data_IF_569646757448
#
_entry.id   IF_569646757448
#
_cell.length_a   1.000
_cell.length_b   1.000
_cell.length_c   1.000
_cell.angle_alpha   90.00
_cell.angle_beta   90.00
_cell.angle_gamma   90.00
#
_symmetry.space_group_name_H-M   'P 1'
#
loop_
_entity.id
_entity.type
_entity.pdbx_description
1 polymer ?
#
# COMPACT_ATOMS: atom_id res chain seq x y z
N UNK A 1 14.62 -12.52 -43.39
CA UNK A 1 14.97 -11.10 -43.33
C UNK A 1 13.66 -10.49 -42.21
N UNK A 2 14.58 -9.30 -40.90
CA UNK A 2 13.69 -8.90 -40.20
C UNK A 2 13.81 -9.36 -39.05
N UNK A 3 14.66 -8.81 -37.98
CA UNK A 3 14.41 -8.99 -36.81
C UNK A 3 14.21 -7.73 -36.47
N UNK A 4 13.32 -7.71 -35.60
CA UNK A 4 12.91 -6.31 -34.49
C UNK A 4 12.76 -6.79 -33.49
N UNK A 5 14.10 -6.82 -32.37
CA UNK A 5 14.38 -6.35 -30.89
C UNK A 5 14.00 -5.34 -30.47
N UNK A 6 13.48 -5.18 -29.51
CA UNK A 6 13.29 -3.88 -28.71
C UNK A 6 13.74 -4.15 -27.49
N UNK A 7 14.75 -3.32 -27.09
CA UNK A 7 15.39 -3.91 -26.03
C UNK A 7 15.29 -2.15 -25.57
N UNK A 8 14.26 -2.35 -24.11
CA UNK A 8 14.37 -0.47 -23.55
C UNK A 8 15.15 -0.94 -22.16
N UNK A 9 16.51 -0.48 -21.99
CA UNK A 9 17.10 -0.24 -20.70
C UNK A 9 16.77 0.31 -19.95
N UNK A 10 16.90 -0.53 -18.66
CA UNK A 10 16.53 -0.24 -17.21
C UNK A 10 17.99 0.39 -17.21
N UNK A 11 17.59 1.84 -17.08
CA UNK A 11 18.71 3.33 -16.65
C UNK A 11 19.15 2.51 -15.25
N UNK A 12 20.40 2.02 -14.87
CA UNK A 12 21.12 1.67 -13.86
C UNK A 12 21.32 3.62 -12.99
N UNK A 13 20.83 3.79 -12.01
CA UNK A 13 21.04 5.05 -11.37
C UNK A 13 22.78 4.84 -11.10
N UNK A 14 23.25 5.54 -11.94
CA UNK A 14 24.67 5.72 -11.57
C UNK A 14 25.09 6.57 -10.29
N UNK A 15 25.08 5.68 -8.89
CA UNK A 15 25.68 6.57 -8.19
C UNK A 15 27.33 7.20 -8.36
N UNK A 16 27.29 8.59 -8.21
CA UNK A 16 28.88 9.53 -7.98
C UNK A 16 29.90 8.45 -7.38
N UNK A 17 30.68 8.44 -8.59
CA UNK A 17 32.39 8.12 -7.91
C UNK A 17 32.65 9.33 -7.04
N UNK A 18 32.64 9.50 -6.02
CA UNK A 18 33.78 9.88 -4.88
C UNK A 18 34.86 9.36 -5.14
N UNK A 19 35.95 9.12 -6.05
CA UNK A 19 37.41 9.19 -5.66
C UNK A 19 37.56 9.16 -4.19
N UNK A 20 38.27 7.85 -3.93
CA UNK A 20 39.25 7.61 -3.49
C UNK A 20 39.44 6.34 -2.55
N UNK A 21 40.60 5.88 -3.22
CA UNK A 21 41.06 4.63 -2.18
C UNK A 21 40.60 3.06 -2.46
N UNK A 22 40.73 2.24 -3.63
CA UNK A 22 42.30 1.85 -3.42
C UNK A 22 42.49 1.53 -5.12
N UNK A 23 43.38 1.70 -5.88
CA UNK A 23 43.49 1.42 -7.18
C UNK A 23 44.67 0.11 -6.92
N UNK A 24 44.28 -1.20 -6.72
CA UNK A 24 45.60 -1.97 -7.57
C UNK A 24 44.62 -3.15 -8.21
N UNK A 25 44.88 -3.05 -9.43
CA UNK A 25 45.88 -3.72 -10.53
C UNK A 25 45.64 -5.36 -10.61
N UNK A 26 45.37 -6.02 -11.82
CA UNK A 26 45.26 -7.33 -12.11
C UNK A 26 45.63 -8.25 -11.13
N UNK A 27 45.37 -9.35 -10.55
CA UNK A 27 45.46 -10.91 -10.08
C UNK A 27 45.20 -11.46 -8.74
N UNK A 28 43.98 -12.01 -8.63
CA UNK A 28 43.44 -12.73 -7.49
C UNK A 28 43.39 -11.86 -5.92
N UNK A 29 41.95 -11.64 -5.78
CA UNK A 29 41.52 -10.87 -4.67
C UNK A 29 41.98 -11.73 -3.27
N UNK A 30 42.92 -11.25 -1.98
CA UNK A 30 43.07 -11.81 -0.94
C UNK A 30 41.55 -12.61 -0.54
N UNK A 31 41.93 -13.96 -0.02
CA UNK A 31 40.67 -14.32 1.07
C UNK A 31 40.04 -13.29 2.25
N UNK A 32 41.14 -12.70 3.11
CA UNK A 32 40.63 -11.67 3.82
C UNK A 32 39.91 -10.55 3.04
N UNK A 33 40.35 -10.13 1.91
CA UNK A 33 39.52 -8.94 1.26
C UNK A 33 38.45 -9.24 1.14
N UNK A 34 38.28 -10.44 0.33
CA UNK A 34 36.73 -10.83 -0.30
C UNK A 34 35.84 -11.53 0.97
N UNK A 35 36.48 -11.58 2.16
CA UNK A 35 35.78 -11.82 3.33
C UNK A 35 35.18 -10.67 3.90
N UNK A 36 35.55 -9.73 4.23
CA UNK A 36 35.75 -8.19 4.39
C UNK A 36 34.47 -7.92 3.26
N UNK A 37 35.08 -7.36 2.24
CA UNK A 37 33.52 -7.07 1.03
C UNK A 37 32.51 -8.04 0.82
N UNK A 38 32.03 -9.16 1.63
CA UNK A 38 30.87 -10.12 1.63
C UNK A 38 30.33 -9.73 2.77
N UNK A 39 30.72 -9.45 3.63
CA UNK A 39 30.64 -8.83 5.38
C UNK A 39 29.50 -7.25 5.29
N UNK A 40 30.59 -6.98 4.27
CA UNK A 40 30.09 -5.03 4.25
C UNK A 40 29.01 -5.58 3.11
N UNK A 41 28.95 -6.18 2.41
CA UNK A 41 27.73 -6.32 1.43
C UNK A 41 26.31 -7.23 1.81
N UNK A 42 26.60 -7.87 2.75
CA UNK A 42 25.57 -8.68 3.83
C UNK A 42 24.96 -7.71 4.31
N UNK A 43 26.31 -6.70 5.09
CA UNK A 43 25.23 -5.74 5.93
C UNK A 43 24.32 -4.86 5.27
N UNK A 44 25.19 -3.96 4.38
CA UNK A 44 24.34 -3.20 3.62
C UNK A 44 23.08 -3.87 2.82
N UNK A 45 22.87 -5.28 2.45
CA UNK A 45 21.90 -6.12 2.05
C UNK A 45 20.57 -6.28 3.36
N UNK A 46 21.38 -6.89 3.95
CA UNK A 46 20.23 -6.73 5.51
C UNK A 46 19.80 -5.59 5.96
N UNK A 47 20.51 -4.47 5.74
CA UNK A 47 20.10 -3.04 6.71
C UNK A 47 18.64 -2.89 6.89
N UNK A 48 18.20 -3.15 5.53
CA UNK A 48 16.51 -2.95 5.52
C UNK A 48 15.31 -4.25 5.78
N UNK A 49 16.04 -5.42 6.69
CA UNK A 49 15.33 -6.50 7.09
C UNK A 49 14.64 -6.90 5.89
N UNK A 50 15.03 -7.14 4.53
CA UNK A 50 14.02 -7.88 3.37
C UNK A 50 12.98 -8.87 3.84
N UNK A 51 13.92 -9.52 4.76
CA UNK A 51 12.24 -11.19 4.97
C UNK A 51 12.03 -10.49 5.73
N UNK A 52 12.00 -9.52 7.02
CA UNK A 52 10.97 -9.01 7.56
C UNK A 52 9.97 -8.27 6.76
N UNK A 53 10.16 -7.59 5.57
CA UNK A 53 9.28 -6.69 5.21
C UNK A 53 8.74 -7.94 4.05
N UNK A 54 8.84 -9.02 3.79
CA UNK A 54 8.53 -9.81 2.81
C UNK A 54 7.25 -10.72 3.57
N UNK A 55 7.44 -11.17 4.91
CA UNK A 55 6.38 -11.71 5.61
C UNK A 55 5.18 -10.27 5.68
N UNK A 56 5.43 -9.20 6.36
CA UNK A 56 4.52 -8.08 6.22
C UNK A 56 3.86 -8.10 5.21
N UNK A 57 4.37 -8.16 3.59
CA UNK A 57 4.26 -7.97 2.45
C UNK A 57 3.54 -8.88 2.04
N UNK A 58 3.62 -10.11 2.07
CA UNK A 58 2.94 -11.28 2.15
C UNK A 58 1.54 -11.31 2.75
N UNK A 59 1.70 -11.16 3.98
CA UNK A 59 0.30 -11.27 4.70
C UNK A 59 -0.74 -10.21 4.68
N UNK A 60 -0.47 -8.87 4.41
CA UNK A 60 -1.00 -7.83 3.70
C UNK A 60 -1.90 -8.17 1.99
N UNK A 61 -1.02 -9.04 1.40
CA UNK A 61 -1.41 -10.23 0.01
C UNK A 61 -2.30 -10.88 0.14
N UNK A 62 -2.29 -11.55 1.13
CA UNK A 62 -3.06 -12.42 1.66
C UNK A 62 -4.25 -11.94 2.07
N UNK A 63 -4.45 -11.24 2.94
CA UNK A 63 -5.96 -10.40 3.46
C UNK A 63 -6.40 -9.56 2.36
N UNK A 64 -5.77 -8.90 1.62
CA UNK A 64 -6.45 -8.24 0.22
C UNK A 64 -7.11 -9.07 -0.77
N UNK A 65 -6.13 -10.09 -1.09
CA UNK A 65 -6.85 -11.45 -1.99
C UNK A 65 -7.91 -11.71 -1.04
N UNK A 66 -8.07 -12.73 -0.17
CA UNK A 66 -9.40 -12.52 0.41
C UNK A 66 -10.30 -11.96 0.19
N UNK A 67 -10.35 -10.43 0.57
CA UNK A 67 -11.34 -9.26 0.86
C UNK A 67 -11.76 -9.15 -0.79
N UNK A 68 -11.24 -8.99 -1.66
CA UNK A 68 -10.94 -9.14 -3.14
C UNK A 68 -12.02 -10.11 -3.57
N UNK A 69 -11.58 -11.49 -3.27
CA UNK A 69 -12.78 -12.67 -3.32
C UNK A 69 -14.38 -12.57 -2.82
N UNK A 70 -14.02 -11.97 -1.49
CA UNK A 70 -15.18 -12.05 -0.60
C UNK A 70 -16.42 -11.03 -1.87
N UNK A 71 -15.66 -9.70 -2.37
CA UNK A 71 -15.98 -8.80 -2.61
C UNK A 71 -16.96 -9.25 -4.22
N UNK A 72 -16.19 -10.15 -4.61
CA UNK A 72 -16.54 -10.81 -6.13
C UNK A 72 -17.71 -11.68 -5.42
N UNK A 73 -17.75 -12.02 -4.63
CA UNK A 73 -19.07 -13.25 -4.44
C UNK A 73 -19.51 -12.72 -3.87
N UNK A 74 -19.95 -11.57 -3.45
CA UNK A 74 -21.26 -10.71 -3.00
C UNK A 74 -21.72 -9.63 -3.79
N UNK A 75 -20.53 -9.04 -4.98
CA UNK A 75 -21.23 -8.50 -6.42
C UNK A 75 -21.06 -8.86 -7.58
N UNK A 76 -22.10 -8.95 -7.90
CA UNK A 76 -22.59 -9.25 -9.68
C UNK A 76 -21.19 -7.94 -10.29
N UNK A 77 -20.34 -8.61 -11.35
CA UNK A 77 -19.41 -7.52 -11.83
C UNK A 77 -20.01 -6.54 -13.12
N UNK A 78 -19.71 -5.27 -12.40
CA UNK A 78 -20.42 -4.38 -12.91
C UNK A 78 -19.51 -3.62 -13.46
N UNK A 79 -18.45 -3.28 -14.97
CA UNK A 79 -17.83 -3.40 -15.64
C UNK A 79 -16.94 -1.64 -15.58
N UNK A 80 -17.87 -1.00 -15.34
CA UNK A 80 -18.16 0.27 -15.52
C UNK A 80 -17.46 1.17 -14.51
N UNK A 81 -16.44 1.88 -14.81
CA UNK A 81 -15.91 2.87 -13.50
C UNK A 81 -15.89 4.08 -14.35
N UNK A 82 -16.30 4.22 -15.18
CA UNK A 82 -17.23 5.83 -15.87
C UNK A 82 -18.25 6.15 -15.17
N UNK A 83 -18.51 7.14 -14.61
CA UNK A 83 -18.18 7.76 -13.45
C UNK A 83 -18.77 8.20 -12.34
N UNK A 84 -18.33 7.97 -11.25
CA UNK A 84 -19.11 7.82 -9.73
C UNK A 84 -20.24 9.53 -9.90
N UNK A 85 -19.26 10.67 -10.11
CA UNK A 85 -19.84 11.85 -10.20
C UNK A 85 -21.27 11.83 -11.34
N UNK A 86 -20.77 11.65 -12.47
CA UNK A 86 -21.55 11.49 -13.66
C UNK A 86 -23.26 10.69 -13.15
N UNK A 87 -22.65 9.31 -12.50
CA UNK A 87 -24.07 8.48 -12.01
C UNK A 87 -24.67 8.95 -11.25
N UNK A 88 -23.95 9.86 -9.66
CA UNK A 88 -25.16 11.05 -9.15
C UNK A 88 -25.83 11.70 -9.98
N UNK A 89 -25.05 12.35 -10.35
CA UNK A 89 -25.65 13.55 -11.16
C UNK A 89 -26.51 13.29 -12.13
N UNK A 90 -26.54 12.04 -12.72
CA UNK A 90 -28.32 11.88 -13.42
C UNK A 90 -29.20 11.02 -13.00
N UNK A 91 -28.37 10.46 -11.70
CA UNK A 91 -30.02 10.35 -11.11
C UNK A 91 -30.73 11.70 -10.26
N UNK A 92 -29.76 12.79 -9.77
CA UNK A 92 -30.18 14.01 -9.61
C UNK A 92 -31.13 14.83 -10.67
N UNK A 93 -30.51 15.06 -11.95
CA UNK A 93 -31.10 15.52 -13.16
C UNK A 93 -32.43 14.42 -12.85
N UNK A 94 -32.70 12.86 -13.42
CA UNK A 94 -33.85 11.98 -13.95
C UNK A 94 -34.88 12.61 -12.51
N UNK A 95 -34.44 12.79 -11.29
CA UNK A 95 -35.52 12.57 -10.27
C UNK A 95 -35.49 14.22 -10.34
N UNK A 96 -34.94 15.05 -10.35
CA UNK A 96 -35.60 16.55 -10.23
C UNK A 96 -34.94 16.89 -9.08
N UNK A 97 -34.13 16.29 -8.22
CA UNK A 97 -33.89 16.45 -6.79
C UNK A 97 -33.02 17.82 -6.26
N UNK A 98 -32.22 18.58 -7.36
CA UNK A 98 -31.43 19.55 -7.23
C UNK A 98 -32.50 20.89 -6.80
N UNK A 99 -34.09 21.01 -7.66
CA UNK A 99 -35.02 21.67 -7.49
C UNK A 99 -36.12 21.26 -6.78
N UNK A 100 -36.25 20.02 -6.28
CA UNK A 100 -37.49 19.63 -5.33
C UNK A 100 -37.02 18.54 -3.91
N UNK A 101 -36.61 19.34 -3.29
CA UNK A 101 -36.15 18.85 -1.76
C UNK A 101 -37.19 17.92 -0.76
N UNK A 102 -38.50 18.13 -1.60
CA UNK A 102 -39.29 17.10 -0.51
C UNK A 102 -39.30 15.67 -1.31
N UNK A 103 -38.92 15.86 -2.65
CA UNK A 103 -38.54 14.28 -3.46
C UNK A 103 -37.33 13.97 -3.33
N UNK A 104 -36.61 15.02 -2.43
CA UNK A 104 -35.27 14.53 -2.29
C UNK A 104 -35.45 13.57 -0.89
N UNK A 105 -36.09 14.13 0.06
CA UNK A 105 -36.17 13.57 1.12
C UNK A 105 -36.69 12.05 1.07
N UNK A 106 -38.08 12.10 0.13
CA UNK A 106 -38.35 11.06 -0.46
C UNK A 106 -37.62 9.54 -1.13
N UNK A 107 -36.91 9.88 -1.39
CA UNK A 107 -36.00 9.32 -2.93
C UNK A 107 -34.34 9.15 -1.79
N UNK A 108 -34.21 9.47 -0.24
CA UNK A 108 -33.17 9.73 0.41
C UNK A 108 -32.40 7.80 0.46
N UNK A 109 -33.38 6.74 0.82
CA UNK A 109 -32.69 5.94 0.88
C UNK A 109 -32.44 5.43 -0.31
N UNK A 110 -33.18 5.55 -1.72
CA UNK A 110 -32.61 5.37 -3.16
C UNK A 110 -31.47 5.93 -3.55
N UNK A 111 -31.43 6.85 -3.06
CA UNK A 111 -29.62 7.56 -3.44
C UNK A 111 -28.58 7.49 -2.56
N UNK A 112 -29.06 7.21 -1.39
CA UNK A 112 -28.27 6.14 -0.52
C UNK A 112 -27.80 4.81 -1.28
N UNK A 113 -28.48 4.07 -1.12
CA UNK A 113 -28.15 2.63 -1.97
C UNK A 113 -27.34 2.89 -3.04
N UNK A 114 -27.44 3.45 -4.10
CA UNK A 114 -26.84 3.89 -5.41
C UNK A 114 -25.41 4.64 -5.18
N UNK A 115 -25.04 5.44 -4.16
CA UNK A 115 -23.94 5.82 -3.30
C UNK A 115 -22.98 4.60 -2.68
N UNK A 116 -23.83 3.90 -2.00
CA UNK A 116 -23.10 2.78 -1.39
C UNK A 116 -22.71 1.55 -2.65
N UNK A 117 -23.43 1.60 -3.62
CA UNK A 117 -22.80 0.50 -4.84
C UNK A 117 -21.55 1.20 -5.36
N UNK A 118 -21.57 2.53 -5.40
CA UNK A 118 -20.43 3.33 -6.28
C UNK A 118 -19.48 3.45 -5.45
N UNK A 119 -19.57 3.28 -3.94
CA UNK A 119 -18.53 3.62 -2.95
C UNK A 119 -17.99 2.19 -2.77
N UNK A 120 -18.59 1.10 -2.69
CA UNK A 120 -18.24 -0.02 -3.30
C UNK A 120 -16.99 -0.21 -4.10
N UNK A 121 -17.72 -0.22 -5.42
CA UNK A 121 -16.85 0.10 -6.53
C UNK A 121 -15.44 0.74 -6.50
N UNK A 122 -15.42 1.81 -5.23
CA UNK A 122 -14.23 2.48 -5.20
C UNK A 122 -13.58 1.78 -4.16
N UNK A 123 -13.98 1.06 -3.41
CA UNK A 123 -13.42 0.18 -2.10
C UNK A 123 -12.37 -1.19 -2.74
N UNK A 124 -13.25 -1.28 -4.20
CA UNK A 124 -12.71 -2.88 -4.78
C UNK A 124 -11.89 -2.41 -5.63
N UNK A 125 -11.75 -1.11 -6.21
CA UNK A 125 -10.70 -0.64 -7.60
C UNK A 125 -9.71 -0.39 -6.59
N UNK A 126 -9.25 0.39 -5.40
CA UNK A 126 -8.54 0.91 -4.43
C UNK A 126 -7.63 -1.02 -3.98
N UNK A 127 -8.46 -1.80 -3.73
CA UNK A 127 -8.41 -2.88 -3.23
C UNK A 127 -6.69 -3.94 -4.81
N UNK A 128 -7.69 -3.67 -5.67
CA UNK A 128 -7.06 -4.13 -7.14
C UNK A 128 -5.80 -3.76 -7.39
N UNK A 129 -5.77 -1.89 -7.21
CA UNK A 129 -4.26 -1.21 -7.54
C UNK A 129 -3.31 -1.66 -6.07
N UNK A 130 -3.53 -1.51 -4.38
CA UNK A 130 -3.20 -2.15 -4.05
C UNK A 130 -2.68 -3.45 -3.66
N UNK A 131 -3.54 -4.47 -4.63
CA UNK A 131 -2.55 -6.05 -4.62
C UNK A 131 -1.88 -5.81 -5.67
N UNK A 132 -1.69 -4.94 -6.61
CA UNK A 132 -0.73 -5.02 -7.91
C UNK A 132 0.72 -4.13 -7.37
N UNK A 133 0.32 -3.46 -6.13
CA UNK A 133 1.40 -2.72 -5.76
C UNK A 133 2.11 -3.85 -4.59
N UNK A 134 1.44 -4.89 -4.32
CA UNK A 134 2.23 -5.50 -3.51
C UNK A 134 2.68 -6.71 -4.02
N UNK A 135 2.42 -7.19 -4.98
CA UNK A 135 2.53 -7.92 -5.88
C UNK A 135 3.97 -7.57 -6.68
N UNK A 136 4.62 -6.47 -7.13
CA UNK A 136 5.30 -5.70 -7.11
C UNK A 136 6.74 -5.70 -5.69
N UNK A 137 6.21 -5.09 -4.83
CA UNK A 137 6.98 -5.25 -3.45
C UNK A 137 7.28 -6.81 -3.46
N UNK A 138 6.68 -7.41 -3.36
CA UNK A 138 6.71 -9.00 -2.54
C UNK A 138 8.29 -9.71 -3.96
N UNK A 139 7.89 -9.31 -5.17
CA UNK A 139 8.68 -9.81 -6.28
C UNK A 139 10.10 -9.32 -5.65
N UNK A 140 10.12 -7.74 -5.69
CA UNK A 140 11.60 -6.93 -5.47
C UNK A 140 12.01 -7.58 -4.32
N UNK A 141 11.25 -8.09 -3.52
CA UNK A 141 11.86 -8.14 -1.81
C UNK A 141 12.46 -9.71 -2.10
N UNK A 142 11.75 -10.64 -3.06
CA UNK A 142 11.96 -12.24 -3.23
C UNK A 142 13.58 -11.93 -3.99
N UNK A 143 13.64 -11.35 -4.81
CA UNK A 143 14.91 -11.19 -6.03
C UNK A 143 16.15 -10.15 -4.98
N UNK A 144 16.11 -9.43 -3.98
CA UNK A 144 16.53 -8.92 -2.37
C UNK A 144 17.63 -10.08 -1.96
N UNK A 145 16.19 -10.91 -1.75
CA UNK A 145 16.40 -12.29 -0.78
C UNK A 145 17.42 -13.43 -1.44
N UNK A 146 17.18 -13.67 -2.54
CA UNK A 146 17.88 -14.58 -3.55
C UNK A 146 19.57 -14.01 -3.55
N UNK A 147 19.74 -12.45 -3.64
CA UNK A 147 20.70 -12.20 -3.95
C UNK A 147 21.73 -12.38 -2.41
N UNK A 148 20.91 -12.34 -1.38
CA UNK A 148 21.96 -12.30 0.27
C UNK A 148 22.08 -13.40 0.27
N UNK A 149 21.03 -14.66 -0.13
CA UNK A 149 21.36 -16.11 -0.12
C UNK A 149 23.02 -15.98 -0.89
N UNK A 150 22.78 -15.87 -2.19
CA UNK A 150 24.20 -16.11 -2.48
C UNK A 150 25.64 -15.54 -2.11
N UNK A 151 24.90 -14.39 -1.36
CA UNK A 151 26.44 -13.55 -0.21
C UNK A 151 26.37 -14.61 0.83
N UNK A 152 25.64 -15.33 1.12
CA UNK A 152 25.74 -16.05 2.52
C UNK A 152 26.39 -17.43 1.68
N UNK A 153 25.88 -17.80 0.90
CA UNK A 153 26.80 -19.31 0.19
C UNK A 153 28.22 -18.76 -0.41
N UNK A 154 28.36 -18.11 -0.99
CA UNK A 154 29.81 -17.43 -1.28
C UNK A 154 30.58 -17.14 0.16
N UNK A 155 30.32 -16.85 1.41
CA UNK A 155 30.40 -16.02 2.58
C UNK A 155 31.08 -17.96 3.26
N UNK A 156 30.36 -19.05 2.87
CA UNK A 156 30.21 -20.08 3.39
C UNK A 156 31.33 -20.89 3.02
N UNK A 157 31.23 -20.79 1.39
CA UNK A 157 32.77 -21.32 0.50
C UNK A 157 33.85 -20.83 0.78
N UNK A 158 34.00 -19.84 1.27
CA UNK A 158 35.27 -18.83 1.25
C UNK A 158 35.66 -19.63 2.90
N UNK A 159 34.86 -19.55 3.84
CA UNK A 159 34.83 -19.99 5.29
C UNK A 159 35.33 -21.62 5.23
N UNK A 160 34.72 -22.71 4.51
CA UNK A 160 35.10 -24.21 4.19
C UNK A 160 36.49 -23.88 3.98
N UNK A 161 37.34 -23.30 3.06
CA UNK A 161 38.59 -22.87 2.31
C UNK A 161 39.55 -22.85 3.40
N UNK A 162 39.07 -22.30 5.00
CA UNK A 162 40.01 -21.98 6.10
C UNK A 162 39.58 -22.79 7.07
N UNK A 163 38.71 -23.43 7.42
CA UNK A 163 38.24 -24.22 8.42
C UNK A 163 37.94 -25.81 7.62
N UNK A 164 38.66 -26.49 8.20
CA UNK A 164 38.04 -27.95 8.31
C UNK A 164 37.59 -27.76 9.33
N UNK A 165 36.28 -29.37 9.46
CA UNK A 165 34.88 -29.14 10.35
C UNK A 165 35.28 -29.63 11.81
N UNK A 166 36.60 -29.82 12.42
CA UNK A 166 37.05 -30.04 13.90
C UNK A 166 37.63 -28.79 14.42
N UNK A 167 38.22 -27.76 13.63
CA UNK A 167 39.03 -26.70 14.16
C UNK A 167 38.56 -25.42 14.64
N UNK A 168 36.95 -25.44 14.15
CA UNK A 168 36.23 -24.19 14.03
C UNK A 168 35.94 -23.26 15.50
N UNK A 169 36.49 -22.32 15.58
CA UNK A 169 36.44 -21.73 16.94
C UNK A 169 35.17 -21.23 17.64
N UNK A 170 34.43 -21.52 18.48
CA UNK A 170 33.45 -20.65 18.75
C UNK A 170 32.01 -21.21 18.71
N UNK A 171 32.32 -22.85 18.51
CA UNK A 171 31.27 -23.58 18.70
C UNK A 171 29.54 -23.48 20.00
N UNK A 172 30.70 -23.17 21.24
CA UNK A 172 29.92 -22.73 22.55
C UNK A 172 29.03 -21.38 22.24
N UNK A 173 30.04 -20.69 21.36
CA UNK A 173 28.92 -19.34 21.56
C UNK A 173 28.04 -19.43 20.28
N UNK A 174 27.95 -20.17 18.97
CA UNK A 174 27.03 -20.46 18.33
C UNK A 174 24.91 -20.35 18.63
N UNK A 175 24.79 -20.98 19.44
CA UNK A 175 23.53 -21.05 20.66
C UNK A 175 23.32 -19.43 21.27
N UNK A 176 24.39 -18.93 21.60
CA UNK A 176 24.02 -17.46 22.25
C UNK A 176 23.69 -16.92 20.69
N UNK A 177 24.53 -16.81 19.49
CA UNK A 177 24.04 -15.88 18.69
C UNK A 177 23.12 -16.43 17.85
N UNK A 178 22.77 -17.58 17.98
CA UNK A 178 21.57 -17.66 17.20
C UNK A 178 20.49 -17.20 17.63
N UNK A 179 20.21 -17.41 19.47
CA UNK A 179 19.02 -16.55 19.93
C UNK A 179 19.18 -15.21 19.86
N UNK A 180 20.20 -14.29 19.96
CA UNK A 180 20.65 -13.37 19.61
C UNK A 180 19.87 -13.12 17.97
N UNK A 181 20.34 -13.58 17.05
CA UNK A 181 19.97 -13.55 15.88
C UNK A 181 18.37 -13.39 15.70
N UNK A 182 17.30 -14.62 16.11
CA UNK A 182 16.22 -14.69 16.11
C UNK A 182 15.61 -13.39 16.96
N UNK A 183 15.95 -12.79 17.95
CA UNK A 183 16.05 -11.78 18.63
C UNK A 183 15.78 -10.53 17.82
N UNK A 184 16.59 -10.24 17.66
CA UNK A 184 16.99 -9.01 15.76
C UNK A 184 15.87 -9.26 15.21
N UNK A 185 15.53 -10.11 14.36
CA UNK A 185 14.93 -10.70 13.39
C UNK A 185 13.49 -10.29 14.17
N UNK A 186 12.91 -10.51 15.10
CA UNK A 186 11.52 -10.84 15.98
C UNK A 186 11.82 -9.01 15.86
N UNK A 187 12.25 -8.41 16.74
CA UNK A 187 12.29 -6.94 16.87
C UNK A 187 12.53 -5.95 15.03
N UNK A 188 13.43 -6.69 14.46
CA UNK A 188 13.12 -6.14 12.96
C UNK A 188 11.62 -6.18 12.34
N UNK A 189 11.14 -7.63 12.70
CA UNK A 189 9.84 -7.79 11.98
C UNK A 189 8.62 -6.82 12.61
N UNK A 190 8.76 -6.79 13.98
CA UNK A 190 7.75 -5.35 14.68
C UNK A 190 8.15 -4.00 14.26
N UNK A 191 9.43 -3.69 13.74
CA UNK A 191 9.90 -2.80 13.51
C UNK A 191 9.37 -2.14 11.79
N UNK A 192 9.01 -3.23 10.83
CA UNK A 192 8.61 -3.69 9.77
C UNK A 192 7.17 -2.77 9.76
N UNK A 193 6.49 -3.72 10.60
CA UNK A 193 5.06 -3.53 10.39
C UNK A 193 4.93 -2.23 11.38
N UNK A 194 5.28 -1.20 12.34
CA UNK A 194 5.39 -0.29 12.74
C UNK A 194 5.59 0.56 11.51
N UNK A 195 6.42 0.49 10.64
CA UNK A 195 6.61 1.54 9.55
C UNK A 195 5.52 1.16 8.24
N UNK A 196 5.54 0.62 8.02
CA UNK A 196 4.78 0.23 7.00
C UNK A 196 2.95 0.52 7.89
N UNK A 197 3.01 0.20 9.00
CA UNK A 197 1.57 0.74 9.30
C UNK A 197 1.63 2.45 9.56
N UNK A 198 2.63 3.00 9.54
CA UNK A 198 2.72 4.92 9.99
C UNK A 198 2.74 4.93 8.48
N UNK A 199 3.47 3.87 7.34
CA UNK A 199 2.98 5.08 6.68
C UNK A 199 1.82 4.98 5.68
N UNK A 200 1.15 4.37 6.08
CA UNK A 200 -0.78 3.83 5.71
C UNK A 200 -1.14 4.91 6.31
N UNK A 201 -1.45 5.13 8.15
CA UNK A 201 -1.75 5.95 8.43
C UNK A 201 -1.49 7.02 8.07
N UNK A 202 -0.15 7.73 7.74
CA UNK A 202 0.13 9.12 7.23
C UNK A 202 -0.37 9.49 6.05
N UNK A 203 -0.89 8.32 5.35
CA UNK A 203 -1.35 8.32 3.82
C UNK A 203 -2.65 8.53 4.08
N UNK A 204 -3.39 8.20 5.26
CA UNK A 204 -5.25 8.09 5.71
C UNK A 204 -5.12 9.80 5.85
N UNK A 205 -4.53 10.24 6.78
CA UNK A 205 -4.66 11.60 7.53
C UNK A 205 -3.99 12.22 5.70
N UNK A 206 -3.25 12.62 5.11
CA UNK A 206 -3.01 13.41 3.78
C UNK A 206 -4.85 13.01 3.28
N UNK A 207 -5.11 12.33 2.70
CA UNK A 207 -6.53 11.98 2.36
C UNK A 207 -7.29 12.73 2.90
N UNK A 208 -7.49 12.38 3.97
CA UNK A 208 -8.38 13.28 5.10
C UNK A 208 -8.15 14.89 5.11
N UNK A 209 -7.21 15.48 5.15
CA UNK A 209 -6.80 16.63 4.54
C UNK A 209 -7.09 17.36 3.43
N UNK A 210 -6.66 16.23 2.46
CA UNK A 210 -7.41 16.77 1.10
C UNK A 210 -8.47 16.47 0.81
N UNK A 211 -9.64 15.83 1.67
CA UNK A 211 -11.10 15.80 1.46
C UNK A 211 -11.70 16.66 1.71
N UNK A 212 -11.41 17.20 2.79
CA UNK A 212 -11.80 18.60 4.05
C UNK A 212 -12.27 20.16 3.05
N UNK A 213 -11.49 20.42 1.96
CA UNK A 213 -11.95 21.23 1.89
C UNK A 213 -12.73 21.12 0.29
N UNK A 214 -12.52 19.89 0.19
CA UNK A 214 -12.99 19.36 -1.36
C UNK A 214 -14.72 18.90 -0.65
N UNK A 215 -14.85 18.39 0.18
CA UNK A 215 -16.48 18.72 0.73
C UNK A 215 -17.13 20.01 1.11
N UNK A 216 -16.27 20.92 1.58
CA UNK A 216 -16.20 22.39 1.68
C UNK A 216 -16.82 22.75 0.29
N UNK A 217 -16.21 22.58 -0.35
CA UNK A 217 -16.84 22.95 -2.15
C UNK A 217 -18.04 22.17 -2.41
N UNK A 218 -18.48 20.74 -1.53
CA UNK A 218 -20.03 20.59 -2.10
C UNK A 218 -20.70 21.51 -1.74
N UNK A 219 -21.12 22.25 -0.79
CA UNK A 219 -21.96 23.32 -0.15
C UNK A 219 -21.85 24.70 -0.80
N UNK A 220 -20.50 24.55 -1.52
CA UNK A 220 -20.80 26.05 -2.19
C UNK A 220 -20.82 26.27 -3.72
N UNK A 221 -20.81 25.30 -4.44
CA UNK A 221 -20.82 24.64 -5.85
C UNK A 221 -22.05 25.95 -5.85
N UNK A 222 -21.80 26.36 -7.60
CA UNK A 222 -23.13 27.31 -8.12
C UNK A 222 -23.87 26.37 -8.83
N UNK A 223 -23.53 25.32 -9.30
CA UNK A 223 -24.15 24.67 -10.03
C UNK A 223 -24.31 23.28 -9.69
N UNK A 224 -25.35 22.18 -10.26
CA UNK A 224 -26.22 20.85 -9.20
C UNK A 224 -25.02 20.26 -9.80
N UNK A 225 -23.88 19.92 -11.01
CA UNK A 225 -22.81 19.24 -11.35
C UNK A 225 -21.92 19.96 -10.58
N UNK A 226 -21.29 21.03 -10.39
CA UNK A 226 -20.29 21.05 -9.35
C UNK A 226 -20.49 20.86 -8.48
N UNK A 227 -21.57 20.93 -7.17
CA UNK A 227 -21.69 20.26 -5.90
C UNK A 227 -21.58 18.66 -6.09
N UNK A 228 -22.25 17.74 -6.67
CA UNK A 228 -22.04 16.65 -7.21
C UNK A 228 -20.32 15.87 -7.06
N UNK A 229 -20.08 16.61 -7.86
CA UNK A 229 -18.73 16.59 -8.46
C UNK A 229 -17.86 16.68 -7.25
N UNK A 230 -18.20 17.63 -6.70
CA UNK A 230 -17.63 18.30 -5.04
C UNK A 230 -17.68 17.25 -4.20
N UNK A 231 -19.01 16.85 -3.99
CA UNK A 231 -19.55 15.47 -3.15
C UNK A 231 -18.88 14.00 -3.28
N UNK A 232 -18.63 13.79 -4.80
CA UNK A 232 -18.33 12.91 -4.98
C UNK A 232 -16.65 12.42 -4.98
N UNK A 233 -16.07 13.87 -5.37
CA UNK A 233 -14.25 13.29 -4.79
C UNK A 233 -14.11 13.89 -4.02
N UNK A 234 -14.79 14.01 -2.85
CA UNK A 234 -14.53 14.04 -1.57
C UNK A 234 -15.00 12.90 -0.63
N UNK A 235 -16.37 12.44 -0.76
CA UNK A 235 -16.41 10.91 -0.98
C UNK A 235 -15.35 10.07 -1.51
N UNK A 236 -14.34 10.09 -2.50
CA UNK A 236 -13.50 9.23 -3.35
C UNK A 236 -12.29 9.18 -2.30
N UNK A 237 -11.82 10.56 -1.58
CA UNK A 237 -10.89 10.53 -0.70
C UNK A 237 -11.21 10.63 0.29
N UNK A 238 -12.60 10.17 1.09
CA UNK A 238 -12.86 9.50 2.71
C UNK A 238 -12.87 7.94 2.09
N UNK A 239 -13.47 7.53 1.23
CA UNK A 239 -13.30 5.58 0.92
C UNK A 239 -11.63 5.53 0.61
N UNK A 240 -10.64 6.30 -0.09
CA UNK A 240 -8.78 6.16 0.20
C UNK A 240 -8.75 6.04 1.64
N UNK A 241 -8.67 7.21 2.37
CA UNK A 241 -8.79 7.50 3.43
C UNK A 241 -8.85 6.26 4.42
N UNK A 242 -10.03 5.45 4.40
CA UNK A 242 -10.47 4.69 5.17
C UNK A 242 -9.85 3.53 4.75
N UNK A 243 -9.79 3.56 3.27
CA UNK A 243 -8.81 2.08 3.09
C UNK A 243 -7.34 2.06 3.61
N UNK A 244 -6.96 3.35 3.37
CA UNK A 244 -5.30 3.15 3.81
C UNK A 244 -5.38 3.03 5.82
N UNK A 245 -6.54 3.86 6.02
CA UNK A 245 -6.43 3.47 7.59
C UNK A 245 -6.59 1.72 7.94
N UNK A 246 -7.48 1.00 7.62
CA UNK A 246 -7.82 -0.23 7.59
C UNK A 246 -6.24 -1.08 7.37
N UNK A 247 -5.71 -0.67 6.02
CA UNK A 247 -4.39 -1.36 5.46
C UNK A 247 -3.06 -1.10 6.98
N UNK A 248 -3.25 0.02 7.70
CA UNK A 248 -2.12 -0.23 8.54
C UNK A 248 -2.60 -1.29 9.53
N UNK A 249 -4.12 -1.05 10.06
CA UNK A 249 -4.43 -2.27 10.93
C UNK A 249 -4.28 -3.21 10.74
N UNK A 250 -4.30 -3.74 9.35
CA UNK A 250 -4.19 -5.08 9.29
C UNK A 250 -2.65 -5.85 9.11
N UNK A 251 -1.64 -4.84 9.09
CA UNK A 251 -0.24 -4.73 9.26
C UNK A 251 0.33 -4.62 10.23
N UNK A 252 -0.62 -4.11 11.36
CA UNK A 252 -0.58 -4.32 12.89
C UNK A 252 -1.16 -5.59 13.44
N UNK A 253 -1.89 -6.29 12.89
CA UNK A 253 -3.03 -7.54 13.16
C UNK A 253 -3.59 -6.82 14.14
N UNK A 254 -4.28 -5.13 14.41
CA UNK A 254 -5.34 -4.56 15.17
C UNK A 254 -6.18 -4.83 14.88
N UNK A 255 -7.31 -4.90 15.98
CA UNK A 255 -8.97 -5.06 15.61
C UNK A 255 -9.37 -3.71 15.18
N UNK A 256 -9.99 -3.50 14.27
CA UNK A 256 -11.06 -2.15 13.95
C UNK A 256 -11.41 -1.68 15.33
N UNK A 257 -11.56 -0.33 15.77
CA UNK A 257 -12.29 0.63 15.88
C UNK A 257 -13.54 0.38 15.41
N UNK A 258 -14.58 -0.34 15.58
CA UNK A 258 -15.97 0.02 14.72
C UNK A 258 -16.63 0.60 14.62
N UNK A 259 -16.77 1.69 15.58
CA UNK A 259 -17.26 2.46 15.83
C UNK A 259 -17.33 3.64 15.05
N UNK A 260 -15.74 3.96 14.81
CA UNK A 260 -15.30 5.36 14.05
C UNK A 260 -15.57 5.13 12.66
N UNK A 261 -15.62 3.61 12.23
CA UNK A 261 -15.79 2.53 10.86
C UNK A 261 -16.92 3.39 10.50
N UNK A 262 -18.02 2.99 11.70
CA UNK A 262 -19.66 2.72 11.32
C UNK A 262 -20.28 4.68 11.14
N UNK A 263 -19.72 4.92 12.01
CA UNK A 263 -19.84 6.47 12.02
C UNK A 263 -19.32 7.27 10.59
N UNK A 264 -18.21 6.83 10.20
CA UNK A 264 -17.58 7.28 8.72
C UNK A 264 -18.46 6.92 7.63
N UNK A 265 -19.27 5.53 7.66
CA UNK A 265 -19.50 5.22 6.36
C UNK A 265 -21.34 5.80 6.36
N UNK A 266 -21.91 6.02 7.71
CA UNK A 266 -23.39 6.04 7.81
C UNK A 266 -23.31 7.61 7.22
N UNK A 267 -22.32 8.59 8.05
CA UNK A 267 -21.89 9.94 7.14
C UNK A 267 -22.02 9.94 5.80
N UNK A 268 -20.77 8.92 5.01
CA UNK A 268 -20.95 9.00 3.30
C UNK A 268 -21.88 8.18 2.76
N UNK A 269 -23.04 7.36 3.45
CA UNK A 269 -23.73 6.88 3.01
C UNK A 269 -24.78 8.12 2.18
N UNK A 270 -25.19 9.07 3.33
CA UNK A 270 -25.90 10.08 3.17
C UNK A 270 -25.81 11.34 3.32
N UNK A 271 -23.80 11.60 2.48
CA UNK A 271 -23.16 12.35 2.25
C UNK A 271 -23.96 13.42 0.81
N UNK A 272 -24.92 12.75 0.01
CA UNK A 272 -25.59 13.54 -1.35
C UNK A 272 -27.08 14.14 -0.68
N UNK A 273 -27.43 13.43 0.16
CA UNK A 273 -28.89 13.82 1.10
C UNK A 273 -28.69 14.97 1.47
N UNK A 274 -27.84 15.56 2.78
CA UNK A 274 -27.37 16.71 3.64
C UNK A 274 -26.74 17.64 2.64
N UNK A 275 -25.12 17.38 1.96
CA UNK A 275 -24.71 18.25 1.44
C UNK A 275 -25.36 19.31 0.30
N UNK A 276 -26.25 18.69 -0.50
CA UNK A 276 -27.03 18.94 -1.26
C UNK A 276 -28.29 20.04 -1.50
N UNK A 277 -28.84 19.18 -0.44
CA UNK A 277 -30.33 19.92 -0.10
C UNK A 277 -30.13 21.30 1.39
N UNK A 278 -28.96 21.87 1.59
CA UNK A 278 -28.61 22.54 2.56
C UNK A 278 -29.38 23.75 2.47
N UNK A 279 -30.68 24.08 3.56
CA UNK A 279 -32.04 24.58 3.63
C UNK A 279 -31.60 26.24 3.19
N UNK A 280 -30.39 26.65 2.73
CA UNK A 280 -29.95 28.00 3.11
C UNK A 280 -30.44 28.47 1.99
N UNK A 281 -31.00 27.66 0.79
CA UNK A 281 -31.61 28.21 -0.68
C UNK A 281 -33.16 28.09 -1.04
N UNK A 282 -34.05 28.40 0.25
CA UNK A 282 -35.39 28.11 0.34
C UNK A 282 -35.69 29.88 0.00
N UNK A 283 -35.61 30.46 -1.16
CA UNK A 283 -36.23 31.59 -1.28
C UNK A 283 -37.60 31.55 -2.15
#
# INVERSE_FOLDING_TARGET
MGCIASSQRVDVITMSTSEDSWQNASGKETVLAALVRLDQDIEKSEKLYPAQRLAVVTAELESIQQEIKNFEETTNSITNIESYPKTMHQIFVNLDLYRRPILATENEDFVANVNRKEMRKLELNWLRVREKELQSDRRRLHAQLLRIRSLYTQLKQLLSCIWTDDERPGTSLEGACERARALRDALALVSARLRASAESVHTALRLLDDALPVWKLASVGKSGWERTRACSDACRLLVQARCSERDARRVLVATAAPRAARALRLAMDYAFTDTMHDHKFVR
#
